data_IF_242777102767
#
_entry.id   IF_242777102767
#
_cell.length_a   1.000
_cell.length_b   1.000
_cell.length_c   1.000
_cell.angle_alpha   90.00
_cell.angle_beta   90.00
_cell.angle_gamma   90.00
#
_symmetry.space_group_name_H-M   'P 1'
#
loop_
_entity.id
_entity.type
_entity.pdbx_description
1 polymer ?
#
# COMPACT_ATOMS: atom_id res chain seq x y z
N UNK A 1 -15.50 -11.18 53.82
CA UNK A 1 -13.87 -11.02 52.82
C UNK A 1 -12.97 -9.73 52.71
N UNK A 2 -11.90 -9.36 52.88
CA UNK A 2 -11.42 -8.23 52.60
C UNK A 2 -10.52 -8.15 51.38
N UNK A 3 -11.21 -7.21 50.54
CA UNK A 3 -10.63 -6.73 49.09
C UNK A 3 -8.96 -7.16 48.55
N UNK A 4 -8.54 -7.45 47.81
CA UNK A 4 -7.20 -7.60 47.53
C UNK A 4 -6.30 -6.23 47.17
N UNK A 5 -6.40 -5.01 47.99
CA UNK A 5 -5.85 -3.89 47.76
C UNK A 5 -4.37 -3.84 46.42
N UNK A 6 -4.69 -2.94 45.61
CA UNK A 6 -3.29 -2.99 44.42
C UNK A 6 -3.00 -4.30 44.10
N UNK A 7 -3.68 -4.83 43.90
CA UNK A 7 -4.24 -6.33 43.04
C UNK A 7 -3.21 -7.82 43.62
N UNK A 8 -2.56 -7.21 45.01
CA UNK A 8 -1.37 -7.94 45.95
C UNK A 8 0.19 -7.67 45.25
N UNK A 9 0.18 -7.00 44.08
CA UNK A 9 1.56 -6.66 43.73
C UNK A 9 1.88 -5.64 44.13
N UNK A 10 1.64 -4.32 45.33
CA UNK A 10 1.70 -3.17 45.82
C UNK A 10 1.42 -3.06 47.09
N UNK A 11 1.92 -1.83 46.90
CA UNK A 11 1.48 -1.19 48.85
C UNK A 11 0.30 0.22 48.50
N UNK A 12 -0.59 0.55 49.23
CA UNK A 12 -1.76 1.43 48.87
C UNK A 12 -1.00 2.12 50.25
N UNK A 13 -1.05 3.78 50.13
CA UNK A 13 -0.17 4.45 50.60
C UNK A 13 -1.19 5.95 49.65
N UNK A 14 -1.19 6.67 51.03
CA UNK A 14 -2.21 8.00 50.57
C UNK A 14 -3.34 7.86 49.45
N UNK A 15 -3.65 7.43 49.08
CA UNK A 15 -4.48 7.21 48.12
C UNK A 15 -4.33 6.11 46.58
N UNK A 16 -3.14 5.90 46.80
CA UNK A 16 -2.55 5.65 45.14
C UNK A 16 -1.84 4.49 46.08
N UNK A 17 -1.85 3.07 44.50
CA UNK A 17 -1.12 1.89 44.66
C UNK A 17 0.46 2.14 44.52
N UNK A 18 1.43 2.46 45.13
CA UNK A 18 3.17 1.68 45.16
C UNK A 18 3.26 0.52 44.45
N UNK A 19 3.44 0.61 43.35
CA UNK A 19 4.12 -1.34 42.72
C UNK A 19 5.25 -1.49 43.16
N UNK A 20 5.36 -2.66 43.35
CA UNK A 20 6.79 -3.57 43.24
C UNK A 20 7.51 -3.78 41.51
N UNK A 21 8.88 -3.57 42.07
CA UNK A 21 9.39 -4.06 40.67
C UNK A 21 8.69 -5.00 40.16
N UNK A 22 8.82 -4.41 38.89
CA UNK A 22 7.87 -5.09 37.59
C UNK A 22 6.19 -5.17 37.59
N UNK A 23 5.77 -4.65 38.14
CA UNK A 23 4.32 -4.14 37.89
C UNK A 23 3.75 -2.56 37.81
N UNK A 24 3.35 -2.52 37.15
CA UNK A 24 2.81 -0.74 36.89
C UNK A 24 0.72 -0.65 36.91
N UNK A 25 0.47 0.03 36.53
CA UNK A 25 -0.74 0.95 36.62
C UNK A 25 -1.76 1.12 37.69
N UNK A 26 -2.77 1.88 37.92
CA UNK A 26 -3.22 2.05 39.01
C UNK A 26 -3.41 1.58 40.55
N UNK A 27 -3.88 -0.02 40.00
CA UNK A 27 -4.04 -0.85 40.44
C UNK A 27 -2.35 -2.04 40.70
N UNK A 28 -1.35 -1.73 40.25
CA UNK A 28 -0.34 -3.12 40.23
C UNK A 28 -0.67 -4.44 39.27
N UNK A 29 -2.07 -3.90 39.02
CA UNK A 29 -2.39 -5.76 37.68
C UNK A 29 -1.59 -5.96 36.51
N UNK A 30 -0.81 -4.58 35.94
CA UNK A 30 -0.13 -4.65 35.04
C UNK A 30 1.45 -4.70 34.52
N UNK A 31 2.13 -5.70 34.55
CA UNK A 31 3.30 -6.16 34.08
C UNK A 31 4.22 -4.98 33.26
N UNK A 32 6.06 -4.70 33.96
CA UNK A 32 5.74 -3.21 33.23
C UNK A 32 6.49 -3.63 31.47
N UNK A 33 6.22 -4.85 31.24
CA UNK A 33 6.40 -4.89 29.89
C UNK A 33 5.31 -5.57 29.00
N UNK A 34 4.46 -5.22 29.60
CA UNK A 34 3.03 -5.48 29.12
C UNK A 34 2.42 -3.42 29.15
N UNK A 35 1.44 -3.61 27.75
CA UNK A 35 1.03 -2.00 27.49
C UNK A 35 -0.23 -1.99 28.15
N UNK A 36 -0.62 -1.31 28.99
CA UNK A 36 -2.04 -0.53 29.34
C UNK A 36 -3.14 -0.80 28.55
N UNK A 37 -2.82 -0.77 27.54
CA UNK A 37 -3.62 -0.78 25.98
C UNK A 37 -2.88 -1.94 25.31
N UNK A 38 -3.65 -3.02 25.70
CA UNK A 38 -2.67 -4.33 24.85
C UNK A 38 -2.23 -4.21 23.37
N UNK A 39 -3.70 -3.17 22.86
CA UNK A 39 -3.98 -3.02 21.14
C UNK A 39 -3.31 -2.04 20.51
N UNK A 40 -3.06 -0.54 21.91
CA UNK A 40 -2.63 0.46 21.50
C UNK A 40 -3.83 1.09 20.65
N UNK A 41 -4.99 1.18 21.36
CA UNK A 41 -6.28 2.08 20.28
C UNK A 41 -6.44 0.99 18.58
N UNK A 42 -5.51 0.13 18.72
CA UNK A 42 -5.35 -0.30 16.99
C UNK A 42 -4.84 0.48 16.21
N UNK A 43 -3.99 1.42 16.48
CA UNK A 43 -3.11 2.48 15.68
C UNK A 43 -1.57 1.77 16.01
N UNK A 44 -1.59 1.09 16.81
CA UNK A 44 -0.41 0.59 17.38
C UNK A 44 0.21 -1.01 17.57
N UNK A 45 1.61 -1.02 18.41
CA UNK A 45 1.96 -2.14 18.80
C UNK A 45 2.56 -2.07 19.61
N UNK A 46 2.26 -2.62 20.86
CA UNK A 46 3.11 -2.85 21.94
C UNK A 46 4.37 -3.58 21.62
N UNK A 47 5.57 -2.52 22.28
CA UNK A 47 6.70 -2.80 22.54
C UNK A 47 7.19 -2.76 23.87
N UNK A 48 8.06 -3.50 24.98
CA UNK A 48 8.63 -2.94 26.45
C UNK A 48 7.35 -2.15 26.86
N UNK A 49 6.08 -2.79 27.08
CA UNK A 49 5.18 -1.70 27.68
C UNK A 49 4.93 -0.68 27.28
N UNK A 50 5.45 0.00 26.02
CA UNK A 50 4.88 1.35 25.24
C UNK A 50 4.89 0.70 24.43
N UNK A 51 3.51 1.85 23.47
CA UNK A 51 3.08 1.74 22.27
C UNK A 51 3.56 2.68 21.33
N UNK A 52 3.94 1.72 20.62
CA UNK A 52 4.91 1.97 19.28
C UNK A 52 3.60 2.62 18.10
N UNK A 53 3.43 3.68 17.91
CA UNK A 53 2.47 4.25 16.79
C UNK A 53 2.76 3.86 15.76
N UNK A 54 1.26 3.46 14.97
CA UNK A 54 1.39 3.64 13.32
C UNK A 54 1.38 5.09 12.78
N UNK A 55 2.34 4.99 11.49
CA UNK A 55 2.40 6.67 11.20
C UNK A 55 0.53 6.86 10.76
N UNK A 56 0.84 8.32 11.29
CA UNK A 56 -0.58 9.24 11.31
C UNK A 56 -1.05 8.98 12.77
N UNK A 57 -0.70 8.24 13.49
CA UNK A 57 -0.96 8.30 14.97
C UNK A 57 0.12 8.60 15.97
N UNK A 58 -0.81 9.49 17.27
CA UNK A 58 0.85 9.33 18.46
C UNK A 58 0.23 9.47 19.58
N UNK A 59 0.75 9.96 20.53
CA UNK A 59 -0.63 9.71 22.07
C UNK A 59 0.52 8.17 22.91
N UNK A 60 0.32 8.18 24.10
CA UNK A 60 1.33 7.82 24.64
C UNK A 60 0.38 6.02 24.86
N UNK A 61 -0.69 5.81 24.03
CA UNK A 61 -1.65 4.53 23.87
C UNK A 61 -1.82 5.14 21.72
N UNK A 62 -1.64 5.68 21.85
CA UNK A 62 -1.66 5.71 20.07
C UNK A 62 -3.39 6.63 19.70
N UNK A 63 -3.85 7.00 20.70
CA UNK A 63 -5.19 7.72 20.58
C UNK A 63 -5.23 8.67 19.51
N UNK A 64 -4.26 9.78 19.35
CA UNK A 64 -4.49 11.06 18.61
C UNK A 64 -4.20 10.62 17.44
N UNK A 65 -4.85 11.30 16.60
CA UNK A 65 -4.55 11.44 15.27
C UNK A 65 -3.30 12.27 15.10
N UNK A 66 -2.27 12.00 14.59
CA UNK A 66 -0.70 13.06 14.05
C UNK A 66 -1.00 13.86 13.42
N UNK A 67 -1.59 14.05 12.20
CA UNK A 67 -2.21 14.22 10.70
C UNK A 67 -3.65 14.76 10.69
N UNK A 68 -3.99 15.61 9.86
CA UNK A 68 -5.58 16.17 9.92
C UNK A 68 -6.16 14.65 8.96
N UNK A 69 -5.80 13.77 8.28
CA UNK A 69 -6.37 12.78 8.04
C UNK A 69 -5.16 11.56 8.56
N UNK A 70 -5.07 10.08 9.46
CA UNK A 70 -4.33 9.88 9.81
C UNK A 70 -3.78 8.79 8.31
N UNK A 71 -4.33 8.55 7.60
CA UNK A 71 -3.82 7.69 5.91
C UNK A 71 -3.61 9.08 5.26
N UNK A 72 -3.87 10.12 5.50
CA UNK A 72 -3.15 11.25 4.24
C UNK A 72 -4.46 10.77 3.06
N UNK A 73 -5.55 10.43 2.98
CA UNK A 73 -6.66 9.88 2.29
C UNK A 73 -6.42 8.84 1.62
N UNK A 74 -5.06 8.03 2.23
CA UNK A 74 -4.97 6.63 1.36
C UNK A 74 -4.22 7.05 -0.19
N UNK A 75 -3.35 8.13 -0.08
CA UNK A 75 -2.28 9.04 -0.99
C UNK A 75 -1.44 9.54 -0.90
N UNK A 76 -1.28 9.26 0.30
CA UNK A 76 -0.37 9.84 0.81
C UNK A 76 0.75 9.19 2.21
N UNK A 77 1.53 9.97 2.71
CA UNK A 77 2.33 9.41 4.62
C UNK A 77 2.05 9.79 5.28
N UNK A 78 1.78 10.59 6.54
CA UNK A 78 2.43 11.19 7.71
C UNK A 78 3.55 11.11 7.97
N UNK A 79 3.96 12.45 7.93
CA UNK A 79 5.10 12.44 8.42
C UNK A 79 5.11 13.79 9.51
N UNK A 80 5.76 13.90 10.37
CA UNK A 80 6.04 14.63 11.74
C UNK A 80 4.03 15.80 11.59
N UNK A 81 3.25 15.46 11.50
CA UNK A 81 2.10 16.10 11.29
C UNK A 81 1.57 16.60 9.98
N UNK A 82 2.60 16.35 8.75
CA UNK A 82 2.38 16.83 7.70
C UNK A 82 1.94 15.89 6.79
N UNK A 83 0.84 15.93 5.69
CA UNK A 83 0.54 14.50 5.14
C UNK A 83 1.42 14.99 3.56
N UNK A 84 2.53 14.01 3.19
CA UNK A 84 3.52 13.89 2.45
C UNK A 84 2.27 13.25 0.89
N UNK A 85 2.23 13.77 -0.12
CA UNK A 85 1.06 13.61 -0.94
C UNK A 85 2.07 12.05 -2.02
N UNK A 86 1.89 11.57 -2.50
CA UNK A 86 1.96 10.58 -4.10
C UNK A 86 1.80 11.90 -4.86
N UNK A 87 2.42 11.75 -6.07
CA UNK A 87 2.53 11.61 -7.33
C UNK A 87 0.81 12.32 -8.06
N UNK A 88 0.34 12.85 -8.71
CA UNK A 88 -0.86 13.42 -8.77
C UNK A 88 -1.66 13.73 -8.12
N UNK A 89 -1.32 13.54 -6.83
CA UNK A 89 -2.27 14.35 -5.35
C UNK A 89 -1.55 15.49 -4.30
N UNK A 90 -2.68 16.37 -3.57
CA UNK A 90 -2.17 17.12 -3.18
C UNK A 90 -3.32 17.47 -2.07
N UNK A 91 -3.05 18.65 -1.55
CA UNK A 91 -3.90 19.44 -0.33
C UNK A 91 -3.53 19.12 1.02
N UNK A 92 -4.07 19.73 1.88
CA UNK A 92 -3.25 19.43 3.35
C UNK A 92 -3.14 17.68 3.65
N UNK A 93 -4.09 16.80 3.23
CA UNK A 93 -4.49 15.43 3.31
C UNK A 93 -4.73 14.44 2.08
N UNK A 94 -3.76 15.09 1.16
CA UNK A 94 -4.22 14.36 -0.17
C UNK A 94 -5.42 13.68 -0.69
N UNK A 95 -6.35 14.42 -0.30
CA UNK A 95 -7.60 14.18 -1.04
C UNK A 95 -7.89 14.47 -2.36
N UNK A 96 -7.24 15.46 -2.85
CA UNK A 96 -6.99 16.16 -4.30
C UNK A 96 -6.33 15.95 -5.30
N UNK A 97 -6.43 15.71 -6.35
CA UNK A 97 -5.94 15.56 -7.73
C UNK A 97 -4.98 16.55 -7.83
N UNK A 98 -3.89 16.52 -8.44
CA UNK A 98 -2.67 17.86 -9.01
C UNK A 98 -2.90 17.59 -10.52
N UNK A 99 -3.78 18.44 -10.85
CA UNK A 99 -3.66 18.28 -12.11
C UNK A 99 -2.75 19.34 -13.17
N UNK A 100 -2.02 19.89 -12.41
CA UNK A 100 -0.87 20.52 -12.96
C UNK A 100 0.26 19.66 -13.22
N UNK A 101 0.66 18.56 -11.93
CA UNK A 101 1.15 17.68 -11.97
C UNK A 101 0.67 16.55 -13.38
N UNK A 102 -0.66 16.34 -13.48
CA UNK A 102 -0.78 15.23 -14.12
C UNK A 102 -0.26 15.41 -15.66
N UNK A 103 0.02 16.45 -15.90
CA UNK A 103 0.59 16.78 -17.69
C UNK A 103 1.83 16.42 -17.28
N UNK A 104 2.44 16.19 -16.06
CA UNK A 104 3.81 15.17 -16.09
C UNK A 104 3.63 13.72 -16.19
N UNK A 105 2.59 12.98 -15.99
CA UNK A 105 2.28 11.74 -15.58
C UNK A 105 2.61 10.95 -17.32
N UNK A 106 2.56 10.28 -17.35
CA UNK A 106 2.87 9.31 -18.38
C UNK A 106 1.94 9.39 -19.26
N UNK A 107 1.86 9.62 -20.56
CA UNK A 107 0.64 9.50 -21.40
C UNK A 107 0.17 8.36 -22.22
N UNK A 108 1.25 7.45 -21.50
CA UNK A 108 0.71 6.07 -21.57
C UNK A 108 0.70 5.67 -23.56
N UNK A 109 1.92 6.74 -24.13
CA UNK A 109 2.00 6.76 -25.80
C UNK A 109 0.64 6.99 -26.15
N UNK A 110 0.30 7.55 -26.31
CA UNK A 110 -1.13 7.93 -26.54
C UNK A 110 -2.27 7.14 -26.72
N UNK A 111 -1.99 5.88 -26.07
CA UNK A 111 -2.67 4.66 -26.55
C UNK A 111 -3.56 3.71 -25.41
N UNK A 112 -3.40 4.89 -24.18
CA UNK A 112 -4.16 4.91 -23.03
C UNK A 112 -4.26 6.06 -22.18
N UNK A 113 -4.99 5.25 -20.67
CA UNK A 113 -5.05 6.41 -19.46
C UNK A 113 -4.14 5.84 -18.35
N UNK A 114 -3.30 6.93 -17.82
CA UNK A 114 -2.63 6.82 -16.88
C UNK A 114 -3.41 6.74 -15.73
N UNK A 115 -3.44 5.65 -14.80
CA UNK A 115 -4.50 5.26 -13.98
C UNK A 115 -3.67 5.97 -12.59
N UNK A 116 -3.69 7.00 -11.61
CA UNK A 116 -3.82 7.49 -10.00
C UNK A 116 -3.81 6.41 -9.55
N UNK A 117 -4.40 5.39 -9.34
CA UNK A 117 -4.91 4.53 -7.84
C UNK A 117 -4.01 3.50 -8.19
N UNK A 118 -3.85 2.72 -8.80
CA UNK A 118 -2.55 1.99 -9.70
C UNK A 118 -1.55 2.05 -9.83
N UNK A 119 -0.82 3.62 -10.23
CA UNK A 119 0.20 4.39 -10.74
C UNK A 119 0.33 3.52 -12.00
N UNK A 120 -0.27 3.22 -13.03
CA UNK A 120 -0.11 2.11 -14.15
C UNK A 120 -0.72 2.97 -15.06
N UNK A 121 -0.05 2.66 -16.63
CA UNK A 121 -0.97 2.82 -17.75
C UNK A 121 -2.20 1.67 -18.35
N UNK A 122 -3.47 2.19 -18.20
CA UNK A 122 -4.78 0.89 -18.44
C UNK A 122 -4.27 1.57 -20.08
N UNK A 123 -4.20 0.66 -20.99
CA UNK A 123 -4.45 0.54 -22.16
C UNK A 123 -5.88 0.48 -23.35
N UNK A 124 -5.78 0.87 -24.01
CA UNK A 124 -6.94 0.68 -24.70
C UNK A 124 -6.80 -0.52 -25.87
N UNK A 125 -7.90 -0.95 -26.57
CA UNK A 125 -7.84 -2.61 -26.51
C UNK A 125 -7.05 -3.23 -27.09
N UNK A 126 -6.55 -2.74 -28.74
CA UNK A 126 -5.14 -3.10 -29.11
C UNK A 126 -3.96 -2.87 -29.02
N UNK A 127 -3.77 -2.09 -27.43
CA UNK A 127 -2.31 -1.70 -26.71
C UNK A 127 -2.00 -2.75 -25.48
N UNK A 128 -1.10 -2.81 -25.55
CA UNK A 128 -0.15 -3.36 -24.31
C UNK A 128 1.03 -3.20 -23.82
N UNK A 129 1.55 -3.89 -22.61
CA UNK A 129 2.76 -3.36 -22.22
C UNK A 129 2.52 -2.02 -21.03
N UNK A 130 3.49 -1.67 -20.36
CA UNK A 130 3.47 -0.72 -18.94
C UNK A 130 3.08 0.59 -19.56
N UNK A 131 3.53 1.19 -20.58
CA UNK A 131 3.31 2.51 -21.58
C UNK A 131 2.36 1.92 -22.58
N UNK A 132 1.99 1.24 -22.59
CA UNK A 132 1.19 1.06 -24.17
C UNK A 132 1.19 1.14 -25.56
N UNK A 133 2.63 0.75 -25.45
CA UNK A 133 3.54 1.12 -26.72
C UNK A 133 3.88 0.07 -27.41
N UNK A 134 3.02 -1.09 -27.65
CA UNK A 134 3.15 -2.52 -27.69
C UNK A 134 1.75 -2.67 -28.53
N UNK A 135 1.24 -3.15 -29.82
CA UNK A 135 0.05 -3.60 -30.32
C UNK A 135 0.30 -4.26 -29.28
N UNK A 136 -2.15 -5.17 -29.02
CA UNK A 136 -1.71 -6.21 -28.84
C UNK A 136 -2.01 -7.15 -30.28
N UNK A 137 -1.73 -8.16 -30.05
CA UNK A 137 -1.87 -9.39 -31.35
C UNK A 137 -3.07 -9.81 -31.36
N UNK A 138 -4.23 -10.29 -32.07
CA UNK A 138 -5.32 -10.71 -32.17
C UNK A 138 -5.34 -11.81 -33.57
N UNK A 139 -4.33 -11.62 -33.89
CA UNK A 139 -3.78 -12.86 -34.89
C UNK A 139 -3.60 -14.22 -34.23
N UNK A 140 -4.31 -15.22 -34.21
CA UNK A 140 -3.74 -16.54 -34.22
C UNK A 140 -2.25 -17.15 -34.86
N UNK A 141 -1.18 -16.95 -35.11
CA UNK A 141 -0.36 -17.59 -35.91
C UNK A 141 -0.20 -18.44 -35.48
N UNK A 142 -0.69 -20.08 -34.89
CA UNK A 142 -0.22 -21.15 -34.32
C UNK A 142 0.90 -20.96 -34.11
N UNK A 143 1.36 -22.13 -33.75
CA UNK A 143 2.29 -22.77 -33.34
C UNK A 143 3.96 -22.44 -34.33
N UNK A 144 3.79 -21.80 -35.19
CA UNK A 144 4.92 -22.03 -35.99
C UNK A 144 4.60 -20.08 -36.67
N UNK A 145 4.50 -19.67 -35.91
CA UNK A 145 4.92 -18.08 -35.77
C UNK A 145 4.85 -17.20 -34.75
N UNK A 146 5.08 -15.76 -34.66
CA UNK A 146 4.97 -15.37 -33.56
C UNK A 146 4.70 -13.99 -34.47
N UNK A 147 3.57 -13.48 -33.14
CA UNK A 147 2.76 -12.00 -33.74
C UNK A 147 3.59 -10.60 -33.57
N UNK A 148 3.83 -10.08 -34.38
CA UNK A 148 4.35 -8.53 -34.39
C UNK A 148 3.75 -7.42 -34.89
N UNK A 149 3.46 -6.44 -34.55
CA UNK A 149 2.92 -5.38 -34.95
C UNK A 149 1.67 -5.54 -36.19
N UNK A 150 0.49 -7.19 -35.13
CA UNK A 150 -0.64 -7.49 -35.89
C UNK A 150 -0.14 -7.92 -37.32
N UNK A 151 0.77 -8.61 -37.78
CA UNK A 151 0.93 -9.46 -38.19
C UNK A 151 1.92 -10.62 -37.71
N UNK A 152 1.40 -11.73 -38.50
CA UNK A 152 2.33 -13.24 -38.33
C UNK A 152 3.23 -13.22 -39.19
N UNK A 153 4.68 -13.38 -38.22
CA UNK A 153 6.02 -13.40 -38.95
C UNK A 153 6.43 -15.01 -38.46
N UNK A 154 6.36 -16.04 -39.68
CA UNK A 154 6.27 -16.85 -39.64
C UNK A 154 7.81 -17.40 -39.93
N UNK A 155 7.99 -18.80 -38.73
CA UNK A 155 9.00 -19.30 -38.64
C UNK A 155 9.55 -20.19 -40.03
N UNK A 156 10.89 -20.26 -40.00
CA UNK A 156 11.37 -20.83 -41.58
C UNK A 156 10.80 -22.47 -41.81
N UNK A 157 10.18 -22.31 -43.03
CA UNK A 157 9.42 -23.42 -43.51
C UNK A 157 7.86 -23.37 -43.78
N UNK A 158 7.36 -22.69 -42.99
CA UNK A 158 6.26 -21.74 -42.60
C UNK A 158 5.60 -20.06 -43.34
N UNK A 159 4.32 -20.58 -43.91
CA UNK A 159 4.02 -19.34 -44.59
C UNK A 159 2.51 -18.82 -44.40
N UNK A 160 1.48 -17.78 -44.81
CA UNK A 160 0.55 -17.80 -45.09
C UNK A 160 0.28 -16.37 -43.87
N UNK A 161 -1.02 -15.92 -43.63
CA UNK A 161 -1.86 -15.27 -42.71
C UNK A 161 -1.41 -15.49 -41.31
N UNK A 162 -1.71 -16.66 -41.15
CA UNK A 162 -1.67 -17.61 -40.03
C UNK A 162 -0.26 -18.08 -39.29
N UNK A 163 0.66 -18.44 -40.46
CA UNK A 163 2.13 -19.42 -40.40
C UNK A 163 1.54 -21.17 -40.54
N UNK A 164 0.45 -21.56 -40.75
CA UNK A 164 -0.36 -22.59 -40.98
C UNK A 164 0.08 -23.22 -42.42
N UNK A 165 0.67 -22.80 -43.42
CA UNK A 165 1.03 -23.35 -44.58
C UNK A 165 2.45 -23.75 -44.49
N UNK A 166 2.82 -25.09 -45.00
CA UNK A 166 4.07 -25.12 -45.13
C UNK A 166 4.58 -24.63 -46.41
N UNK A 167 6.09 -24.13 -46.34
CA UNK A 167 6.78 -23.40 -47.72
C UNK A 167 6.92 -24.76 -49.20
N UNK A 168 6.33 -24.50 -49.74
CA UNK A 168 7.04 -25.87 -50.90
C UNK A 168 8.04 -25.78 -51.35
N UNK A 169 9.30 -26.99 -51.51
CA UNK A 169 10.97 -26.76 -51.51
C UNK A 169 10.45 -26.60 -53.53
N UNK A 170 11.48 -25.78 -53.91
CA UNK A 170 11.46 -25.12 -55.39
C UNK A 170 12.34 -26.50 -55.67
N UNK A 171 11.63 -27.76 -55.97
CA UNK A 171 12.20 -28.89 -57.04
C UNK A 171 12.42 -28.27 -58.23
#
# INVERSE_FOLDING_TARGET
MCPVLCSGNGEYRDGECICRPGWKGRECSIRHDECEVPDCNGHGHCVDGRCRCANGFKGDFCEEADCPHPTCSGHGWCVAGTCVCQKGWRGPDCGSTDDAALQCLPDCSAHGQFDLESHQCICDPEWTGSECNTRVCELDCGSHGRCEGGACLCFKGWTGEHCDLLTCDPR
#
